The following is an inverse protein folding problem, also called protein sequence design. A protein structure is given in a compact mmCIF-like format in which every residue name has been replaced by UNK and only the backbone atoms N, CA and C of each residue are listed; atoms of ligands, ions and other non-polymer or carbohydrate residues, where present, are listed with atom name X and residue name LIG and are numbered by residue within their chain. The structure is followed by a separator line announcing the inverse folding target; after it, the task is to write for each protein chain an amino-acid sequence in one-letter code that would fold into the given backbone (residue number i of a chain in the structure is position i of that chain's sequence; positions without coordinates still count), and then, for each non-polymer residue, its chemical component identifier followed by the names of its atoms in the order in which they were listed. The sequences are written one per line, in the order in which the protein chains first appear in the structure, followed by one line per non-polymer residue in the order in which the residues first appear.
data_IF_542026490946
#
_entry.id   IF_542026490946
#
_cell.length_a   1.000
_cell.length_b   1.000
_cell.length_c   1.000
_cell.angle_alpha   90.00
_cell.angle_beta   90.00
_cell.angle_gamma   90.00
#
_symmetry.space_group_name_H-M   'P 1'
#
loop_
_entity.id
_entity.type
_entity.pdbx_description
1 polymer ?
#
# COMPACT_ATOMS: atom_id res chain seq x y z
N UNK A 1 44.96 16.82 22.44
CA UNK A 1 44.29 16.14 22.47
C UNK A 1 43.34 16.38 21.33
N UNK A 2 42.65 14.78 20.19
CA UNK A 2 42.30 15.08 19.03
C UNK A 2 40.71 15.00 19.77
N UNK A 3 39.89 16.29 19.44
CA UNK A 3 38.43 15.81 19.25
C UNK A 3 37.85 14.92 18.55
N UNK A 4 37.81 13.63 19.03
CA UNK A 4 36.58 12.76 18.36
C UNK A 4 35.29 13.61 18.11
N UNK A 5 34.64 14.50 17.02
CA UNK A 5 33.90 14.46 16.56
C UNK A 5 33.29 13.40 16.13
N UNK A 6 32.29 13.28 17.04
CA UNK A 6 30.99 11.84 16.60
C UNK A 6 30.40 12.28 15.37
N UNK A 7 30.83 12.17 14.65
CA UNK A 7 29.76 12.37 12.96
C UNK A 7 29.26 11.17 13.48
N UNK A 8 27.76 11.67 14.09
CA UNK A 8 26.49 10.41 13.23
C UNK A 8 26.14 10.31 12.43
N UNK A 9 26.63 9.35 11.33
CA UNK A 9 26.76 9.01 9.90
C UNK A 9 25.11 8.67 9.79
N UNK A 10 24.91 9.47 8.79
CA UNK A 10 23.44 9.83 8.36
C UNK A 10 22.74 8.79 7.60
N UNK A 11 21.84 8.02 8.35
CA UNK A 11 21.55 6.82 7.35
C UNK A 11 20.44 7.50 6.45
N UNK A 12 20.85 7.24 4.93
CA UNK A 12 19.67 7.18 3.97
C UNK A 12 19.17 5.63 4.20
N UNK A 13 17.78 6.24 3.94
CA UNK A 13 16.50 5.54 3.60
C UNK A 13 15.30 5.92 2.94
N UNK A 14 15.20 5.43 1.93
CA UNK A 14 14.18 5.20 1.10
C UNK A 14 13.42 3.86 0.98
N UNK A 15 12.12 3.51 0.03
CA UNK A 15 11.61 2.61 0.01
C UNK A 15 11.20 2.54 -1.91
N UNK A 16 11.30 1.08 -2.48
CA UNK A 16 10.83 1.23 -3.51
C UNK A 16 9.86 0.04 -3.86
N UNK A 17 8.39 1.21 -4.20
CA UNK A 17 7.17 0.10 -4.14
C UNK A 17 7.13 -0.40 -5.80
N UNK A 18 7.37 -1.97 -5.69
CA UNK A 18 6.62 -2.27 -6.85
C UNK A 18 5.48 -3.36 -6.37
N UNK A 19 4.46 -2.59 -7.02
CA UNK A 19 2.83 -3.12 -6.88
C UNK A 19 2.11 -3.35 -7.98
N UNK A 20 1.58 -4.54 -8.10
CA UNK A 20 1.06 -5.13 -8.92
C UNK A 20 -0.39 -5.09 -8.12
N UNK A 21 -1.54 -4.91 -9.49
CA UNK A 21 -2.50 -5.03 -9.19
C UNK A 21 -3.30 -5.93 -10.23
N UNK A 22 -3.90 -7.19 -9.63
CA UNK A 22 -4.54 -7.78 -10.21
C UNK A 22 -5.91 -8.36 -9.80
N UNK A 23 -6.58 -8.14 -11.00
CA UNK A 23 -8.42 -7.97 -10.57
C UNK A 23 -8.71 -7.20 -9.10
N UNK A 24 -8.76 -8.12 -7.93
CA UNK A 24 -9.08 -7.44 -6.79
C UNK A 24 -7.75 -7.49 -5.71
N UNK A 25 -6.71 -8.49 -5.85
CA UNK A 25 -5.31 -8.52 -5.41
C UNK A 25 -4.51 -7.47 -5.27
N UNK A 26 -3.74 -6.55 -4.53
CA UNK A 26 -2.70 -6.06 -4.11
C UNK A 26 -1.37 -6.97 -4.11
N UNK A 27 -0.36 -7.01 -4.81
CA UNK A 27 0.90 -7.17 -4.56
C UNK A 27 2.05 -6.22 -4.71
N UNK A 28 2.80 -6.59 -3.32
CA UNK A 28 3.86 -5.47 -3.44
C UNK A 28 5.38 -6.67 -3.06
N UNK A 29 5.25 -7.93 -2.76
CA UNK A 29 6.01 -8.89 -2.89
C UNK A 29 7.61 -8.78 -3.99
N UNK A 30 7.68 -7.83 -4.48
CA UNK A 30 8.60 -7.05 -5.66
C UNK A 30 8.97 -5.93 -5.12
N UNK A 31 9.12 -5.50 -4.21
CA UNK A 31 9.02 -4.39 -3.04
C UNK A 31 10.27 -4.42 -2.69
N UNK A 32 11.35 -3.29 -2.23
CA UNK A 32 12.66 -2.87 -1.64
C UNK A 32 12.60 -2.40 -1.14
N UNK A 33 13.69 -2.29 0.24
CA UNK A 33 14.08 -0.76 1.41
C UNK A 33 15.36 -0.72 0.89
N UNK A 34 15.62 0.74 0.70
CA UNK A 34 17.10 0.97 0.37
C UNK A 34 17.78 1.84 1.59
N UNK A 35 18.74 1.05 2.42
CA UNK A 35 19.25 1.54 3.16
C UNK A 35 20.76 1.54 3.18
N UNK A 36 21.26 2.93 3.13
CA UNK A 36 22.53 3.58 2.65
C UNK A 36 23.35 2.80 1.39
N UNK A 37 22.04 3.08 0.23
CA UNK A 37 22.59 2.46 -1.22
C UNK A 37 22.47 1.16 -1.34
N UNK A 38 22.28 0.34 -0.44
CA UNK A 38 21.60 -1.48 -0.45
C UNK A 38 20.07 -1.65 -0.29
N UNK A 39 19.75 -2.01 -1.57
CA UNK A 39 18.39 -2.43 -1.95
C UNK A 39 18.04 -3.72 -1.24
N UNK A 40 17.51 -3.99 -0.45
CA UNK A 40 16.67 -5.22 0.51
C UNK A 40 15.32 -5.63 0.21
N UNK A 41 15.10 -6.82 -0.25
CA UNK A 41 13.76 -7.34 -0.03
C UNK A 41 13.45 -7.62 1.21
N UNK A 42 14.54 -8.29 2.75
CA UNK A 42 14.39 -8.59 3.76
C UNK A 42 14.18 -7.63 4.38
N UNK A 43 14.35 -6.00 4.28
CA UNK A 43 14.09 -5.19 4.96
C UNK A 43 12.92 -4.97 4.99
N UNK A 44 11.92 -4.52 3.71
CA UNK A 44 10.72 -4.04 3.15
C UNK A 44 10.17 -5.25 4.37
N UNK A 45 10.63 -6.36 4.36
CA UNK A 45 9.71 -7.29 4.67
C UNK A 45 9.07 -7.30 6.29
N UNK A 46 9.93 -6.26 7.07
CA UNK A 46 10.15 -6.27 8.33
C UNK A 46 9.37 -4.66 8.29
N UNK A 47 9.37 -4.19 7.51
CA UNK A 47 8.58 -2.82 7.67
C UNK A 47 7.33 -2.36 7.55
N UNK A 48 7.08 -1.23 8.20
CA UNK A 48 5.30 -0.88 8.36
C UNK A 48 5.17 0.02 7.26
N UNK A 49 4.33 0.73 6.53
CA UNK A 49 4.14 1.37 5.91
C UNK A 49 2.82 2.03 5.55
N UNK A 50 2.24 3.55 5.36
CA UNK A 50 0.87 3.77 5.51
C UNK A 50 0.03 3.16 4.10
N UNK A 51 -1.32 3.07 4.41
CA UNK A 51 -1.88 2.61 3.17
C UNK A 51 -2.75 4.25 3.61
N UNK A 52 -3.74 4.80 2.39
CA UNK A 52 -4.58 5.65 2.20
C UNK A 52 -5.82 5.30 1.40
N UNK A 53 -6.85 4.90 1.65
CA UNK A 53 -8.45 4.47 0.96
C UNK A 53 -8.57 5.70 0.51
N UNK A 54 -9.38 5.92 -0.43
CA UNK A 54 -9.57 7.12 -0.49
C UNK A 54 -11.23 6.79 -1.72
N UNK A 55 -12.36 7.70 -1.08
CA UNK A 55 -13.16 7.38 -2.57
C UNK A 55 -14.38 9.07 -2.21
N UNK A 56 -15.43 8.87 -3.06
CA UNK A 56 -15.95 9.71 -3.42
C UNK A 56 -17.22 9.52 -3.32
N UNK A 57 -18.15 9.92 -2.14
CA UNK A 57 -19.64 9.46 -2.29
C UNK A 57 -20.57 11.26 -2.09
N UNK A 58 -21.47 11.04 -3.33
CA UNK A 58 -22.26 12.34 -3.96
C UNK A 58 -21.69 13.86 -3.10
N UNK A 59 -20.32 13.45 -4.09
CA UNK A 59 -19.34 14.95 -4.59
C UNK A 59 -18.25 15.03 -3.35
N UNK A 60 -18.52 14.43 -2.15
CA UNK A 60 -17.75 14.71 -0.52
C UNK A 60 -16.74 13.03 -1.29
N UNK A 61 -15.24 14.11 -0.79
CA UNK A 61 -14.14 12.96 -0.28
C UNK A 61 -14.02 12.12 0.80
N UNK A 62 -14.33 11.09 0.88
CA UNK A 62 -13.76 10.10 2.02
C UNK A 62 -12.43 9.71 1.89
N UNK A 63 -11.25 9.71 3.01
CA UNK A 63 -10.26 9.38 2.98
C UNK A 63 -9.97 8.58 4.52
N UNK A 64 -9.35 6.96 4.60
CA UNK A 64 -9.41 6.85 5.37
C UNK A 64 -7.54 6.15 5.29
N UNK A 65 -7.08 6.28 6.24
CA UNK A 65 -5.25 5.91 6.48
C UNK A 65 -5.19 4.97 7.32
N UNK A 66 -4.58 3.95 6.91
CA UNK A 66 -4.23 2.85 7.75
C UNK A 66 -2.51 2.93 7.78
N UNK A 67 -1.90 2.46 9.22
CA UNK A 67 -0.20 2.21 9.08
C UNK A 67 -0.22 0.03 8.83
N UNK A 68 0.20 -0.21 7.84
CA UNK A 68 0.68 -1.67 7.69
C UNK A 68 1.83 -2.04 7.99
N UNK A 69 2.09 -3.45 8.69
CA UNK A 69 3.75 -4.01 8.92
C UNK A 69 3.40 -5.02 7.24
N UNK A 70 4.86 -5.29 6.40
CA UNK A 70 4.71 -5.68 5.10
C UNK A 70 4.53 -7.55 5.40
N UNK A 71 4.79 -8.23 6.43
CA UNK A 71 4.60 -10.11 6.82
C UNK A 71 3.27 -10.05 8.14
N UNK A 72 2.72 -8.88 8.36
CA UNK A 72 1.84 -9.43 9.49
C UNK A 72 0.59 -8.98 8.61
N UNK A 73 -0.46 -9.98 9.15
CA UNK A 73 -2.10 -9.60 8.92
C UNK A 73 -2.58 -8.53 8.96
N UNK A 74 -3.02 -7.99 8.42
CA UNK A 74 -3.82 -6.66 8.85
C UNK A 74 -5.31 -6.86 9.97
N UNK A 75 -4.97 -6.24 10.70
CA UNK A 75 -5.92 -6.86 11.62
C UNK A 75 -7.39 -6.33 11.93
N UNK A 76 -8.54 -7.28 12.58
CA UNK A 76 -9.40 -7.05 12.01
C UNK A 76 -10.58 -5.48 12.36
N UNK A 77 -9.50 -5.12 13.74
CA UNK A 77 -10.35 -3.97 14.27
C UNK A 77 -9.72 -2.76 13.23
N UNK A 78 -8.61 -3.00 12.69
CA UNK A 78 -8.66 -1.51 11.71
C UNK A 78 -9.37 -1.97 9.95
N UNK A 79 -9.84 -3.16 10.17
CA UNK A 79 -11.10 -3.42 9.04
C UNK A 79 -11.73 -2.81 9.12
N UNK A 80 -12.48 -3.08 10.35
CA UNK A 80 -13.06 -2.51 10.76
C UNK A 80 -14.48 -1.23 10.36
N UNK A 81 -13.47 -0.29 10.97
CA UNK A 81 -13.48 1.06 10.44
C UNK A 81 -13.70 1.30 9.00
N UNK A 82 -12.64 0.76 7.94
CA UNK A 82 -12.89 0.88 6.84
C UNK A 82 -14.18 0.19 5.93
N UNK A 83 -14.12 -1.06 6.62
CA UNK A 83 -15.64 -1.65 5.90
C UNK A 83 -16.95 -0.87 6.30
N UNK A 84 -17.06 -0.28 7.83
CA UNK A 84 -17.90 0.27 8.00
C UNK A 84 -18.21 1.95 7.20
N UNK A 85 -17.11 2.81 7.53
CA UNK A 85 -16.86 4.09 6.37
C UNK A 85 -17.02 4.12 5.35
N UNK A 86 -16.32 3.27 4.50
CA UNK A 86 -16.15 2.81 3.13
C UNK A 86 -16.67 1.58 2.31
N UNK A 87 -17.46 0.79 3.53
CA UNK A 87 -17.84 -0.26 2.86
C UNK A 87 -16.75 -1.17 2.12
N UNK A 88 -15.52 -1.61 2.44
CA UNK A 88 -14.40 -2.17 1.80
C UNK A 88 -14.18 -3.14 2.85
N UNK A 89 -14.28 -4.14 2.14
CA UNK A 89 -13.89 -5.69 2.59
C UNK A 89 -12.10 -6.29 2.17
N UNK A 90 -11.22 -6.29 3.05
CA UNK A 90 -10.12 -6.68 2.50
C UNK A 90 -9.51 -8.26 3.55
N UNK A 91 -8.93 -9.00 3.06
CA UNK A 91 -8.36 -10.20 3.32
C UNK A 91 -6.73 -10.58 3.03
N UNK A 92 -5.71 -10.41 3.98
CA UNK A 92 -4.37 -10.88 3.44
C UNK A 92 -3.51 -10.16 4.86
N UNK A 93 -2.67 -9.83 4.38
CA UNK A 93 -1.12 -9.14 4.66
C UNK A 93 -0.69 -7.97 4.20
N UNK A 94 0.14 -6.99 4.46
CA UNK A 94 0.63 -5.88 4.18
C UNK A 94 1.09 -6.08 2.48
N UNK A 95 1.93 -7.30 2.47
CA UNK A 95 2.48 -7.47 1.54
C UNK A 95 1.83 -8.14 0.20
N UNK A 96 0.29 -8.71 0.72
CA UNK A 96 -0.53 -9.40 -0.21
C UNK A 96 -1.93 -9.39 0.44
N UNK A 97 -3.03 -8.48 -0.47
CA UNK A 97 -4.02 -8.38 -0.14
C UNK A 97 -5.22 -8.59 -0.96
N UNK A 98 -6.15 -9.02 -0.40
CA UNK A 98 -7.39 -9.13 -1.68
C UNK A 98 -8.73 -7.98 -1.21
N UNK A 99 -9.10 -7.31 -2.45
CA UNK A 99 -10.50 -6.30 -2.07
C UNK A 99 -11.38 -7.54 -1.78
N UNK A 100 -12.36 -7.63 -1.24
CA UNK A 100 -13.08 -8.75 -1.38
C UNK A 100 -14.59 -8.40 -1.71
N UNK A 101 -15.34 -7.26 -0.77
CA UNK A 101 -16.68 -6.23 -1.30
C UNK A 101 -15.95 -5.25 -1.00
N UNK A 102 -16.43 -4.23 -2.01
CA UNK A 102 -17.05 -2.84 -1.94
C UNK A 102 -18.26 -2.64 -2.68
N UNK A 103 -18.62 -1.28 -2.27
CA UNK A 103 -19.79 -1.28 -2.87
C UNK A 103 -19.80 0.19 -3.64
N UNK A 104 -18.45 1.12 -3.82
CA UNK A 104 -18.51 1.94 -4.99
C UNK A 104 -16.63 2.09 -5.25
N UNK A 105 -16.28 2.96 -6.20
CA UNK A 105 -15.09 3.26 -6.54
C UNK A 105 -14.62 3.30 -5.83
N UNK A 106 -13.05 3.52 -5.70
CA UNK A 106 -12.36 4.04 -4.55
C UNK A 106 -10.79 3.58 -5.46
N UNK A 107 -9.80 4.48 -4.82
CA UNK A 107 -8.75 4.27 -4.56
C UNK A 107 -7.55 4.08 -2.95
N UNK A 108 -6.54 3.26 -3.56
CA UNK A 108 -5.66 2.72 -2.52
C UNK A 108 -4.41 3.31 -2.50
N UNK A 109 -3.69 4.85 -2.00
CA UNK A 109 -2.66 5.28 -2.12
C UNK A 109 -1.58 4.69 -0.99
N UNK A 110 -0.43 4.33 -1.84
CA UNK A 110 0.70 3.97 -0.88
C UNK A 110 1.65 5.01 -0.41
N UNK A 111 2.24 5.00 0.87
CA UNK A 111 3.11 5.62 1.41
C UNK A 111 3.81 6.10 0.65
N UNK A 112 3.56 7.66 0.25
CA UNK A 112 4.80 8.42 -0.73
C UNK A 112 5.62 9.24 0.49
N UNK A 113 5.88 8.79 1.35
CA UNK A 113 7.14 9.45 2.23
C UNK A 113 8.73 8.71 1.88
N UNK A 114 9.87 9.42 1.17
CA UNK A 114 11.07 8.83 1.11
C UNK A 114 10.73 7.25 0.37
N UNK A 115 9.70 7.53 -0.84
CA UNK A 115 9.46 6.69 -1.52
C UNK A 115 9.31 7.03 -3.11
N UNK A 116 9.49 5.40 -3.61
CA UNK A 116 9.94 5.60 -5.51
C UNK A 116 9.16 4.67 -5.78
N UNK A 117 8.28 4.59 -6.92
CA UNK A 117 7.26 3.95 -7.16
C UNK A 117 7.64 3.35 -9.07
N UNK A 118 7.37 1.83 -9.22
CA UNK A 118 7.64 1.13 -10.70
C UNK A 118 6.39 1.47 -10.55
N UNK A 119 5.70 2.51 -12.21
CA UNK A 119 4.70 2.61 -12.22
C UNK A 119 4.51 1.22 -13.30
N UNK A 120 2.95 0.83 -13.80
CA UNK A 120 2.66 -0.16 -14.50
C UNK A 120 1.37 0.22 -15.01
N UNK A 121 0.26 -0.69 -15.85
CA UNK A 121 -0.07 -0.01 -16.44
C UNK A 121 -1.51 0.34 -15.29
N UNK A 122 -1.53 -0.54 -14.56
CA UNK A 122 -2.57 -0.59 -13.65
C UNK A 122 -2.25 0.33 -12.14
N UNK A 123 -0.75 0.64 -11.68
CA UNK A 123 -0.99 1.55 -10.72
C UNK A 123 0.41 2.36 -11.51
N UNK A 124 0.28 3.87 -10.85
CA UNK A 124 0.38 5.31 -11.57
C UNK A 124 1.03 5.61 -10.23
N UNK A 125 2.12 6.06 -9.81
CA UNK A 125 2.82 6.81 -8.79
C UNK A 125 2.28 6.09 -7.44
N UNK A 126 2.18 4.98 -7.49
CA UNK A 126 1.58 4.18 -5.99
C UNK A 126 0.53 4.29 -5.71
N UNK A 127 -0.60 4.80 -6.75
CA UNK A 127 -1.63 4.87 -6.89
C UNK A 127 -2.60 3.49 -7.32
N UNK A 128 -3.53 3.22 -6.85
CA UNK A 128 -4.14 1.81 -7.29
C UNK A 128 -5.78 2.08 -7.35
N UNK A 129 -6.14 2.06 -8.49
CA UNK A 129 -7.74 1.99 -8.51
C UNK A 129 -8.99 0.97 -8.40
N UNK A 130 -9.40 0.63 -7.96
CA UNK A 130 -10.65 -0.59 -7.72
C UNK A 130 -11.83 0.35 -8.30
N UNK A 131 -12.58 -0.20 -9.21
CA UNK A 131 -13.94 0.02 -10.36
C UNK A 131 -15.18 -1.13 -9.85
N UNK A 132 -15.93 -0.77 -9.55
CA UNK A 132 -17.16 -1.76 -9.49
C UNK A 132 -17.83 -2.44 -10.60
N UNK A 133 -17.54 -1.48 -11.43
CA UNK A 133 -18.12 -2.35 -12.67
C UNK A 133 -17.01 -3.26 -13.22
N UNK A 134 -16.06 -3.18 -13.03
CA UNK A 134 -14.47 -4.20 -13.28
C UNK A 134 -14.85 -5.75 -13.08
N UNK A 135 -15.76 -5.62 -11.86
CA UNK A 135 -16.55 -7.07 -11.48
C UNK A 135 -17.43 -7.70 -12.57
N UNK A 136 -18.17 -6.90 -13.44
CA UNK A 136 -19.32 -7.86 -14.30
C UNK A 136 -18.65 -8.21 -15.74
N UNK A 137 -17.23 -9.14 -15.87
CA UNK A 137 -17.26 -9.43 -16.94
C UNK A 137 -16.57 -11.08 -16.53
N UNK A 138 -17.23 -11.93 -16.07
CA UNK A 138 -17.21 -13.43 -15.79
C UNK A 138 -18.61 -14.02 -15.96
N UNK A 139 -18.85 -13.89 -16.63
CA UNK A 139 -20.17 -15.44 -17.33
C UNK A 139 -20.89 -14.53 -18.55
N UNK A 140 -20.17 -15.69 -19.31
CA UNK A 140 -20.80 -15.94 -21.02
C UNK A 140 -19.69 -16.19 -21.88
N UNK A 141 -19.22 -17.37 -22.44
CA UNK A 141 -18.73 -18.28 -22.76
C UNK A 141 -19.16 -19.61 -22.40
#
# INVERSE_FOLDING_TARGET
MRKNDGQKKRVFYDRIFKIAKKKNSVDLSGSLSVINNKASKEYFDNESFQITFSTKIKDVSYNYTMLVTANESIENKDLEKINFELGIQIEGCGMYFEVLNYKQDFSIQFDTYKSVFIDTPSVKNGLVYFSKNETTNILQK
#
